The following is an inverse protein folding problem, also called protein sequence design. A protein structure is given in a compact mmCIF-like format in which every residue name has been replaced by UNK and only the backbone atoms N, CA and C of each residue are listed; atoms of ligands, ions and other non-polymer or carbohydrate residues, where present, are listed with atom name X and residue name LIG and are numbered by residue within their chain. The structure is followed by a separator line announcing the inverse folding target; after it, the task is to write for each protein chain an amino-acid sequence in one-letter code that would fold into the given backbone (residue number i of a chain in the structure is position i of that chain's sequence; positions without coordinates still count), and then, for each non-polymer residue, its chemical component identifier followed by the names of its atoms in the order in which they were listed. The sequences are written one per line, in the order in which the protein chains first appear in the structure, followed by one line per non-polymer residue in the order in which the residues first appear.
data_IF_808850983214
#
_entry.id   IF_808850983214
#
_cell.length_a   1.000
_cell.length_b   1.000
_cell.length_c   1.000
_cell.angle_alpha   90.00
_cell.angle_beta   90.00
_cell.angle_gamma   90.00
#
_symmetry.space_group_name_H-M   'P 1'
#
loop_
_entity.id
_entity.type
_entity.pdbx_description
1 polymer ?
#
# COMPACT_ATOMS: atom_id res chain seq x y z
N UNK A 1 -14.63 -38.36 47.94
CA UNK A 1 -14.31 -37.30 48.56
C UNK A 1 -14.76 -35.98 47.42
N UNK A 2 -15.87 -34.93 48.51
CA UNK A 2 -16.73 -33.94 48.19
C UNK A 2 -15.44 -33.08 48.11
N UNK A 3 -15.70 -31.99 46.59
CA UNK A 3 -15.03 -30.63 47.16
C UNK A 3 -16.53 -30.07 47.14
N UNK A 4 -16.64 -28.88 47.79
CA UNK A 4 -17.52 -28.22 48.21
C UNK A 4 -17.58 -26.52 46.99
N UNK A 5 -18.25 -26.70 46.80
CA UNK A 5 -18.76 -25.07 46.28
C UNK A 5 -18.76 -23.41 47.44
N UNK A 6 -18.11 -23.04 46.68
CA UNK A 6 -18.06 -21.73 47.51
C UNK A 6 -18.45 -20.45 46.81
N UNK A 7 -19.90 -19.98 46.79
CA UNK A 7 -20.29 -18.84 46.37
C UNK A 7 -20.08 -17.77 46.84
N UNK A 8 -19.24 -17.02 46.24
CA UNK A 8 -19.37 -15.44 46.95
C UNK A 8 -20.00 -14.49 46.50
N UNK A 9 -21.14 -13.77 46.94
CA UNK A 9 -22.18 -13.08 46.81
C UNK A 9 -21.58 -11.77 47.33
N UNK A 10 -21.09 -10.76 46.71
CA UNK A 10 -20.86 -9.47 46.94
C UNK A 10 -21.50 -8.50 46.40
N UNK A 11 -22.40 -7.34 47.15
CA UNK A 11 -23.49 -6.60 46.94
C UNK A 11 -23.03 -5.60 46.50
N UNK A 12 -24.07 -4.31 45.65
CA UNK A 12 -23.78 -3.42 45.38
C UNK A 12 -23.56 -2.33 46.08
N UNK A 13 -23.01 -1.29 45.62
CA UNK A 13 -22.29 0.40 46.69
C UNK A 13 -22.44 1.00 44.73
N UNK A 14 -23.63 1.84 44.82
CA UNK A 14 -23.65 2.64 43.92
C UNK A 14 -23.54 4.14 44.60
N UNK A 15 -22.40 4.82 44.15
CA UNK A 15 -21.74 5.61 44.59
C UNK A 15 -21.49 7.64 43.56
N UNK A 16 -22.03 7.96 42.88
CA UNK A 16 -22.82 9.18 41.86
C UNK A 16 -21.54 10.21 42.92
N UNK A 17 -20.56 10.02 42.19
CA UNK A 17 -19.88 11.71 42.80
C UNK A 17 -19.48 12.32 41.39
N UNK A 18 -20.30 13.52 41.09
CA UNK A 18 -20.47 14.85 40.55
C UNK A 18 -19.24 15.35 40.75
N UNK A 19 -17.88 15.41 39.81
CA UNK A 19 -17.22 16.61 39.93
C UNK A 19 -16.84 17.08 38.79
N UNK A 20 -17.73 18.26 38.65
CA UNK A 20 -17.42 19.11 37.70
C UNK A 20 -15.58 19.64 37.71
N UNK A 21 -15.15 19.70 36.80
CA UNK A 21 -14.42 20.43 36.63
C UNK A 21 -14.22 21.04 35.01
N UNK A 22 -14.55 22.34 34.76
CA UNK A 22 -13.80 23.05 33.75
C UNK A 22 -12.62 23.12 33.26
N UNK A 23 -12.43 22.73 32.40
CA UNK A 23 -10.87 22.65 31.53
C UNK A 23 -11.26 23.14 30.26
N UNK A 24 -11.11 24.52 29.98
CA UNK A 24 -10.66 24.87 28.66
C UNK A 24 -9.77 24.69 27.77
N UNK A 25 -10.13 23.18 27.01
CA UNK A 25 -9.12 22.87 26.03
C UNK A 25 -9.54 23.49 24.91
N UNK A 26 -8.99 24.66 24.29
CA UNK A 26 -9.22 25.05 23.50
C UNK A 26 -8.56 24.54 21.84
N UNK A 27 -9.36 23.41 21.26
CA UNK A 27 -8.86 23.22 20.25
C UNK A 27 -8.84 23.52 19.15
N UNK A 28 -8.27 24.16 18.39
CA UNK A 28 -8.03 24.91 17.01
C UNK A 28 -8.58 23.86 16.20
N UNK A 29 -9.61 24.12 15.81
CA UNK A 29 -10.42 23.32 14.55
C UNK A 29 -9.40 24.28 13.57
N UNK A 30 -8.66 23.02 12.93
CA UNK A 30 -8.23 23.36 11.50
C UNK A 30 -9.41 23.59 10.84
N UNK A 31 -9.86 24.93 10.10
CA UNK A 31 -10.66 24.24 9.05
C UNK A 31 -10.88 23.83 7.68
N UNK A 32 -11.49 22.79 7.63
CA UNK A 32 -11.51 22.01 6.50
C UNK A 32 -12.11 22.86 5.41
N UNK A 33 -12.26 23.71 4.97
CA UNK A 33 -12.85 24.65 3.95
C UNK A 33 -13.12 23.87 2.66
N UNK A 34 -14.05 23.03 3.00
CA UNK A 34 -15.05 22.35 2.09
C UNK A 34 -15.92 23.19 1.24
N UNK A 35 -15.46 24.35 0.46
CA UNK A 35 -16.22 25.22 -0.35
C UNK A 35 -17.02 24.33 -1.63
N UNK A 36 -18.19 23.65 -1.05
CA UNK A 36 -18.90 23.73 -2.71
C UNK A 36 -19.13 24.44 -3.49
N UNK A 37 -18.64 24.89 -4.52
CA UNK A 37 -19.21 25.67 -5.62
C UNK A 37 -19.46 24.81 -6.69
N UNK A 38 -20.50 24.94 -7.19
CA UNK A 38 -21.29 23.54 -8.49
C UNK A 38 -20.50 22.77 -8.71
N UNK A 39 -21.08 21.67 -8.28
CA UNK A 39 -21.14 20.21 -8.44
C UNK A 39 -20.04 19.51 -8.56
N UNK A 40 -18.57 19.97 -8.78
CA UNK A 40 -17.61 19.57 -8.94
C UNK A 40 -16.92 19.48 -7.63
N UNK A 41 -16.61 18.43 -7.06
CA UNK A 41 -15.80 17.83 -5.45
C UNK A 41 -14.42 18.39 -6.01
N UNK A 42 -13.59 19.84 -5.23
CA UNK A 42 -12.74 20.41 -5.06
C UNK A 42 -11.81 19.25 -4.61
N UNK A 43 -10.63 18.21 -5.33
CA UNK A 43 -9.95 17.74 -4.92
C UNK A 43 -9.01 18.48 -3.71
N UNK A 44 -8.65 17.67 -2.71
CA UNK A 44 -7.31 18.28 -1.92
C UNK A 44 -5.57 18.29 -2.71
N UNK A 45 -5.12 19.19 -2.03
CA UNK A 45 -4.17 19.30 -3.18
C UNK A 45 -2.89 17.77 -3.17
N UNK A 46 -3.00 16.97 -1.87
CA UNK A 46 -2.69 15.95 -1.80
C UNK A 46 -3.25 14.90 -3.09
N UNK A 47 -4.68 14.39 -3.40
CA UNK A 47 -5.39 13.71 -4.01
C UNK A 47 -5.32 14.21 -5.75
N UNK A 48 -4.95 15.57 -6.01
CA UNK A 48 -4.62 16.03 -7.15
C UNK A 48 -3.32 15.86 -7.79
N UNK A 49 -2.40 15.96 -6.38
CA UNK A 49 -0.75 15.31 -6.80
C UNK A 49 -0.73 13.89 -7.24
N UNK A 50 -1.79 12.61 -6.22
CA UNK A 50 -2.15 11.52 -6.59
C UNK A 50 -2.50 11.25 -8.02
N UNK A 51 -3.36 12.21 -8.26
CA UNK A 51 -4.05 12.19 -9.51
C UNK A 51 -2.83 12.31 -10.62
N UNK A 52 -2.16 13.17 -10.43
CA UNK A 52 -1.16 14.03 -11.49
C UNK A 52 -0.12 12.75 -11.86
N UNK A 53 0.31 11.99 -10.74
CA UNK A 53 0.97 10.70 -10.56
C UNK A 53 0.48 9.41 -11.98
N UNK A 54 -0.97 9.28 -11.11
CA UNK A 54 -0.98 7.93 -11.82
C UNK A 54 -1.28 8.60 -13.16
N UNK A 55 -2.01 9.37 -13.78
CA UNK A 55 -1.99 10.05 -14.85
C UNK A 55 -0.18 9.60 -15.84
N UNK A 56 0.22 10.29 -14.92
CA UNK A 56 1.72 10.29 -15.79
C UNK A 56 2.88 8.73 -15.68
N UNK A 57 2.17 8.18 -14.98
CA UNK A 57 2.67 6.61 -14.88
C UNK A 57 1.35 5.79 -16.09
N UNK A 58 0.07 5.84 -16.17
CA UNK A 58 -0.29 5.44 -17.35
C UNK A 58 -1.54 5.42 -17.12
N UNK A 59 -2.34 6.32 -15.95
CA UNK A 59 -4.01 6.57 -16.32
C UNK A 59 -4.79 5.50 -16.18
N UNK A 60 -5.86 6.15 -17.31
CA UNK A 60 -6.88 5.03 -17.84
C UNK A 60 -6.22 3.82 -18.13
N UNK A 61 -4.83 3.64 -18.47
CA UNK A 61 -4.80 2.68 -19.12
C UNK A 61 -4.44 1.31 -18.33
N UNK A 62 -4.62 1.70 -16.90
CA UNK A 62 -4.93 0.32 -15.90
C UNK A 62 -6.21 0.25 -15.95
N UNK A 63 -7.01 0.89 -16.46
CA UNK A 63 -8.39 0.32 -16.45
C UNK A 63 -9.05 -1.24 -16.84
N UNK A 64 -8.34 -1.25 -17.93
CA UNK A 64 -8.00 -2.22 -19.26
C UNK A 64 -6.80 -2.84 -19.12
N UNK A 65 -5.89 -3.27 -18.47
CA UNK A 65 -4.30 -3.48 -18.63
C UNK A 65 -4.28 -4.71 -18.15
N UNK A 66 -3.18 -5.71 -19.12
CA UNK A 66 -3.56 -7.02 -19.10
C UNK A 66 -1.77 -7.41 -19.42
N UNK A 67 -0.78 -7.31 -18.32
CA UNK A 67 -0.09 -7.26 -18.50
C UNK A 67 1.27 -8.56 -17.54
N UNK A 68 1.97 -9.04 -17.62
CA UNK A 68 3.29 -9.76 -17.44
C UNK A 68 4.51 -9.52 -17.31
N UNK A 69 5.29 -9.87 -15.83
CA UNK A 69 6.27 -9.92 -15.88
C UNK A 69 7.02 -10.85 -15.21
N UNK A 70 8.16 -10.62 -14.59
CA UNK A 70 9.23 -12.13 -13.78
C UNK A 70 9.48 -11.32 -12.56
N UNK A 71 9.56 -11.51 -11.39
CA UNK A 71 9.66 -11.26 -10.03
C UNK A 71 10.24 -12.83 -9.32
N UNK A 72 11.65 -12.56 -9.19
CA UNK A 72 12.00 -13.33 -8.12
C UNK A 72 11.75 -14.38 -8.26
N UNK A 73 12.23 -14.83 -9.89
CA UNK A 73 12.14 -16.39 -11.13
C UNK A 73 10.19 -17.04 -10.96
N UNK A 74 9.53 -15.91 -10.07
CA UNK A 74 7.99 -16.14 -10.42
C UNK A 74 7.57 -15.25 -11.89
N UNK A 75 6.59 -15.71 -12.25
CA UNK A 75 5.63 -15.24 -13.32
C UNK A 75 4.46 -14.45 -12.76
N UNK A 76 4.18 -13.27 -13.02
CA UNK A 76 2.89 -12.79 -12.59
C UNK A 76 2.20 -12.21 -13.53
N UNK A 77 1.37 -12.31 -13.79
CA UNK A 77 0.08 -11.54 -14.33
C UNK A 77 -0.56 -10.71 -13.62
N UNK A 78 -1.31 -9.14 -14.35
CA UNK A 78 -2.36 -8.85 -13.77
C UNK A 78 -3.42 -8.07 -14.71
N UNK A 79 -4.27 -8.81 -14.79
CA UNK A 79 -5.27 -8.33 -15.68
C UNK A 79 -6.44 -7.66 -14.81
N UNK A 80 -6.83 -6.28 -15.39
CA UNK A 80 -7.80 -5.63 -15.16
C UNK A 80 -9.16 -5.37 -15.98
N UNK A 81 -10.59 -5.13 -15.84
CA UNK A 81 -11.76 -4.89 -16.12
C UNK A 81 -12.62 -3.90 -15.53
N UNK A 82 -11.81 -2.45 -15.95
CA UNK A 82 -12.75 -1.76 -14.61
C UNK A 82 -12.74 -2.62 -13.19
N UNK A 83 -14.20 -2.83 -12.58
CA UNK A 83 -13.87 -3.15 -11.00
C UNK A 83 -13.30 -4.19 -11.13
N UNK A 84 -13.18 -5.25 -11.70
CA UNK A 84 -13.07 -6.82 -12.18
C UNK A 84 -11.51 -6.71 -12.57
N UNK A 85 -10.78 -8.10 -11.49
CA UNK A 85 -9.64 -8.12 -11.69
C UNK A 85 -8.82 -9.67 -11.85
N UNK A 86 -8.01 -10.09 -12.61
CA UNK A 86 -7.43 -11.24 -12.20
C UNK A 86 -5.95 -10.93 -12.07
N UNK A 87 -5.45 -11.45 -11.31
CA UNK A 87 -3.81 -11.46 -10.34
C UNK A 87 -3.25 -12.99 -10.45
N UNK A 88 -2.27 -13.15 -11.68
CA UNK A 88 -1.74 -14.63 -11.35
C UNK A 88 -0.02 -14.66 -10.74
N UNK A 89 0.26 -15.69 -9.79
CA UNK A 89 1.41 -16.13 -10.05
C UNK A 89 1.51 -17.05 -10.17
N UNK A 90 2.72 -17.45 -11.11
CA UNK A 90 2.77 -19.35 -11.43
C UNK A 90 4.93 -19.23 -11.00
N UNK A 91 4.91 -20.18 -10.39
CA UNK A 91 6.24 -21.27 -9.87
C UNK A 91 6.48 -22.56 -10.31
N UNK A 92 7.53 -22.78 -11.11
CA UNK A 92 8.07 -24.10 -10.96
C UNK A 92 8.53 -24.67 -9.53
N UNK A 93 8.28 -25.93 -8.69
CA UNK A 93 8.63 -26.61 -7.42
C UNK A 93 8.09 -27.70 -7.32
N UNK A 94 9.36 -28.61 -7.16
CA UNK A 94 9.55 -29.82 -7.04
C UNK A 94 8.87 -31.03 -8.42
N UNK A 95 9.19 -30.03 -9.78
CA UNK A 95 8.69 -30.70 -10.60
C UNK A 95 7.43 -30.58 -11.02
N UNK A 96 6.50 -29.01 -10.07
CA UNK A 96 5.58 -29.18 -10.57
C UNK A 96 4.82 -27.94 -10.84
N UNK A 97 4.42 -27.36 -11.95
CA UNK A 97 3.47 -25.84 -12.04
C UNK A 97 2.98 -25.22 -11.34
N UNK A 98 2.70 -24.46 -10.07
CA UNK A 98 1.87 -24.27 -9.22
C UNK A 98 1.37 -22.57 -9.51
N UNK A 99 -0.04 -22.77 -9.72
CA UNK A 99 -0.56 -21.54 -9.93
C UNK A 99 -1.38 -21.30 -9.42
N UNK A 100 -1.61 -19.92 -8.73
CA UNK A 100 -2.31 -18.66 -8.06
C UNK A 100 -3.08 -17.99 -8.52
N UNK A 101 -4.37 -17.82 -8.70
CA UNK A 101 -5.41 -16.81 -9.17
C UNK A 101 -6.11 -16.17 -8.09
N UNK A 102 -6.00 -15.10 -8.19
CA UNK A 102 -6.54 -13.76 -7.19
C UNK A 102 -7.98 -13.69 -7.88
N UNK A 103 -8.83 -13.25 -7.60
CA UNK A 103 -9.91 -12.36 -8.07
C UNK A 103 -10.38 -11.55 -7.03
N UNK A 104 -11.84 -10.59 -7.76
CA UNK A 104 -12.80 -10.50 -6.58
C UNK A 104 -13.69 -11.83 -5.71
N UNK A 105 -13.57 -12.92 -6.00
CA UNK A 105 -14.28 -13.92 -5.53
C UNK A 105 -13.28 -14.66 -4.51
N UNK A 106 -11.95 -14.12 -4.49
CA UNK A 106 -10.68 -14.79 -3.65
C UNK A 106 -9.68 -15.39 -4.22
N UNK A 107 -9.06 -16.44 -3.95
CA UNK A 107 -7.97 -16.80 -4.07
C UNK A 107 -7.98 -18.48 -4.69
N UNK A 108 -7.66 -19.48 -5.42
CA UNK A 108 -7.75 -20.51 -6.00
C UNK A 108 -5.99 -20.70 -6.75
N UNK A 109 -5.30 -22.10 -6.04
CA UNK A 109 -4.78 -22.86 -6.47
C UNK A 109 -4.69 -23.57 -7.36
N UNK A 110 -3.95 -23.94 -8.04
CA UNK A 110 -3.48 -25.27 -8.88
C UNK A 110 -2.09 -25.89 -9.07
N UNK A 111 -2.08 -27.19 -9.11
CA UNK A 111 -1.17 -27.52 -9.20
C UNK A 111 -0.99 -28.72 -10.33
N UNK A 112 -0.22 -28.36 -11.42
CA UNK A 112 -0.61 -28.55 -12.70
C UNK A 112 -1.88 -28.29 -13.45
N UNK A 113 -2.57 -29.12 -13.63
CA UNK A 113 -3.89 -28.88 -14.11
C UNK A 113 -5.13 -29.19 -12.72
N UNK A 114 -4.11 -29.50 -12.11
CA UNK A 114 -5.78 -30.10 -10.96
C UNK A 114 -6.12 -28.68 -9.71
N UNK A 115 -7.35 -28.42 -9.81
CA UNK A 115 -7.22 -27.41 -8.35
C UNK A 115 -7.12 -28.07 -6.95
N UNK A 116 -6.66 -27.64 -6.24
CA UNK A 116 -5.87 -27.23 -4.89
C UNK A 116 -6.62 -27.03 -3.67
N UNK A 117 -7.76 -27.63 -2.70
CA UNK A 117 -7.83 -26.89 -1.45
C UNK A 117 -7.12 -26.65 -0.88
N UNK A 118 -6.74 -25.65 -0.68
CA UNK A 118 -6.21 -24.60 0.81
C UNK A 118 -6.72 -24.37 2.14
N UNK A 119 -6.52 -24.10 3.13
CA UNK A 119 -6.92 -23.81 4.44
C UNK A 119 -7.35 -22.67 4.03
N UNK A 120 -7.93 -21.57 5.32
CA UNK A 120 -8.40 -20.24 4.87
C UNK A 120 -6.93 -19.47 5.40
N UNK A 121 -6.26 -20.27 5.93
CA UNK A 121 -5.04 -19.50 6.86
C UNK A 121 -4.45 -19.08 5.38
N UNK A 122 -4.15 -20.35 4.43
CA UNK A 122 -3.42 -20.40 3.19
C UNK A 122 -3.68 -19.55 2.26
N UNK A 123 -5.16 -19.57 2.22
CA UNK A 123 -5.78 -18.81 1.21
C UNK A 123 -5.33 -17.19 1.37
N UNK A 124 -5.77 -17.12 2.56
CA UNK A 124 -5.30 -15.02 3.16
C UNK A 124 -3.52 -15.20 3.11
N UNK A 125 -2.83 -16.23 3.29
CA UNK A 125 -1.37 -15.99 3.26
C UNK A 125 -1.13 -15.33 1.51
N UNK A 126 -1.49 -16.63 1.07
CA UNK A 126 -1.30 -16.29 -0.74
C UNK A 126 -2.00 -15.27 -1.11
N UNK A 127 -3.09 -14.75 -1.03
CA UNK A 127 -3.96 -13.40 -1.38
C UNK A 127 -3.08 -12.58 -1.20
N UNK A 128 -2.63 -12.31 0.21
CA UNK A 128 -1.70 -10.81 0.76
C UNK A 128 -0.41 -10.80 -0.17
N UNK A 129 0.59 -12.20 -0.33
CA UNK A 129 1.73 -12.01 -1.04
C UNK A 129 1.47 -12.10 -2.74
N UNK A 130 0.68 -12.33 -2.97
CA UNK A 130 0.24 -11.84 -4.49
C UNK A 130 -0.39 -10.53 -4.67
N UNK A 131 -1.42 -10.30 -3.93
CA UNK A 131 -1.63 -8.68 -3.97
C UNK A 131 -0.68 -7.38 -3.63
N UNK A 132 0.19 -8.37 -2.74
CA UNK A 132 1.27 -6.96 -2.28
C UNK A 132 1.85 -7.10 -3.48
N UNK A 133 2.72 -8.30 -4.48
CA UNK A 133 3.61 -7.89 -5.72
C UNK A 133 3.09 -7.13 -6.19
N UNK A 134 1.50 -7.43 -6.92
CA UNK A 134 0.78 -6.01 -7.79
C UNK A 134 0.48 -4.91 -7.41
N UNK A 135 0.39 -4.47 -6.10
CA UNK A 135 0.34 -3.87 -5.46
C UNK A 135 1.32 -2.33 -5.96
N UNK A 136 2.36 -3.01 -5.64
CA UNK A 136 4.05 -2.10 -5.35
C UNK A 136 4.33 -2.14 -6.79
N UNK A 137 4.02 -3.18 -7.79
CA UNK A 137 4.58 -3.49 -9.26
C UNK A 137 3.30 -1.97 -10.06
N UNK A 138 2.31 -1.92 -9.65
CA UNK A 138 1.53 -1.33 -10.14
C UNK A 138 1.17 0.40 -9.63
N UNK A 139 1.65 0.45 -8.69
CA UNK A 139 1.79 2.41 -8.47
C UNK A 139 2.48 2.98 -9.15
N UNK A 140 1.76 4.23 -9.31
CA UNK A 140 0.30 4.63 -8.42
C UNK A 140 -0.62 4.39 -8.01
N UNK A 141 -1.19 3.70 -9.63
CA UNK A 141 -2.47 3.42 -9.77
C UNK A 141 -3.90 2.98 -8.85
N UNK A 142 -2.93 1.89 -7.79
CA UNK A 142 -3.53 2.04 -6.39
C UNK A 142 -4.15 2.99 -6.00
N UNK A 143 -3.70 3.80 -5.76
CA UNK A 143 -3.79 5.27 -5.18
C UNK A 143 -5.13 5.97 -4.99
N UNK A 144 -5.71 5.63 -6.61
CA UNK A 144 -6.93 5.71 -6.92
C UNK A 144 -8.19 4.85 -5.77
N UNK A 145 -7.67 3.74 -5.18
CA UNK A 145 -8.84 3.23 -4.18
C UNK A 145 -9.57 4.16 -2.97
N UNK A 146 -10.73 3.59 -2.93
CA UNK A 146 -11.57 4.70 -2.33
C UNK A 146 -11.09 4.81 -0.51
N UNK A 147 -10.74 3.50 -0.15
CA UNK A 147 -9.89 3.16 1.00
C UNK A 147 -8.91 4.47 1.64
N UNK A 148 -8.16 5.08 0.26
CA UNK A 148 -6.88 5.86 0.48
C UNK A 148 -7.23 7.38 1.17
N UNK A 149 -6.85 6.91 2.10
CA UNK A 149 -6.31 8.37 3.06
C UNK A 149 -5.71 9.17 2.72
N UNK A 150 -4.97 10.78 1.75
CA UNK A 150 -4.14 11.73 1.69
C UNK A 150 -3.71 12.44 2.64
N UNK A 151 -2.90 13.16 2.86
CA UNK A 151 -2.31 14.12 3.79
C UNK A 151 -1.39 15.07 2.79
N UNK A 152 -1.41 15.86 2.30
CA UNK A 152 0.29 16.91 1.83
C UNK A 152 0.67 17.33 2.94
N UNK A 153 2.25 16.53 3.09
CA UNK A 153 2.91 17.32 4.26
C UNK A 153 3.88 18.01 3.64
N UNK A 154 4.17 18.52 2.45
CA UNK A 154 4.85 20.03 2.41
C UNK A 154 5.36 19.38 0.81
N UNK A 155 6.56 20.49 0.58
CA UNK A 155 7.86 20.35 -0.35
C UNK A 155 8.76 20.14 0.12
N UNK A 156 9.90 19.24 -0.65
CA UNK A 156 11.40 18.91 -0.06
C UNK A 156 12.11 18.64 -1.38
N UNK A 157 13.60 18.89 -1.35
CA UNK A 157 14.54 18.52 -2.13
C UNK A 157 15.35 17.26 -2.26
N UNK A 158 15.55 16.42 -3.24
CA UNK A 158 16.13 15.00 -2.90
C UNK A 158 17.31 14.73 -4.19
N UNK A 159 18.30 14.96 -3.96
CA UNK A 159 19.45 15.34 -5.06
C UNK A 159 19.36 16.02 -6.33
N UNK A 160 19.39 17.48 -5.07
CA UNK A 160 18.78 18.66 -6.05
C UNK A 160 17.80 18.54 -6.79
N UNK A 161 16.29 17.63 -7.07
CA UNK A 161 15.13 17.89 -7.39
C UNK A 161 14.12 18.20 -6.50
N UNK A 162 12.91 18.67 -6.94
CA UNK A 162 12.20 19.10 -6.42
C UNK A 162 10.99 17.86 -6.11
N UNK A 163 10.66 17.82 -4.81
CA UNK A 163 9.42 16.57 -4.88
C UNK A 163 8.60 17.34 -3.65
N UNK A 164 6.95 16.83 -3.74
CA UNK A 164 5.88 17.21 -3.10
C UNK A 164 5.58 15.90 -2.28
N UNK A 165 5.75 16.01 -0.92
CA UNK A 165 5.47 14.77 0.37
C UNK A 165 4.05 14.12 0.44
N UNK A 166 3.31 13.36 -0.33
CA UNK A 166 2.44 13.11 0.06
C UNK A 166 2.11 11.52 1.28
N UNK A 167 1.21 11.81 2.07
CA UNK A 167 1.02 10.92 3.27
C UNK A 167 -0.05 10.14 2.82
N UNK A 168 -0.10 8.72 2.68
CA UNK A 168 -1.16 8.18 2.47
C UNK A 168 -1.57 6.54 3.90
N UNK A 169 -2.34 6.87 4.65
CA UNK A 169 -3.68 5.70 5.44
C UNK A 169 -4.42 5.38 4.67
N UNK A 170 -4.93 4.16 5.20
CA UNK A 170 -6.34 3.15 4.40
C UNK A 170 -7.35 3.23 5.38
N UNK A 171 -8.27 3.44 5.01
CA UNK A 171 -9.43 3.12 6.12
C UNK A 171 -10.05 1.92 6.07
N UNK A 172 -10.37 1.36 7.92
CA UNK A 172 -10.02 0.02 7.94
C UNK A 172 -11.16 -0.53 7.20
N UNK A 173 -12.46 0.19 6.86
CA UNK A 173 -13.24 -0.67 5.86
C UNK A 173 -12.44 -0.68 3.90
N UNK A 174 -12.09 -1.63 3.67
CA UNK A 174 -11.12 -1.58 2.43
C UNK A 174 -9.86 -1.71 2.32
N UNK A 175 -9.09 -0.87 3.52
CA UNK A 175 -8.02 -1.23 3.42
C UNK A 175 -6.95 -2.14 3.48
N UNK A 176 -7.49 -3.31 3.16
CA UNK A 176 -6.93 -4.85 3.91
C UNK A 176 -6.59 -4.77 5.19
N UNK A 177 -5.71 -5.94 5.09
CA UNK A 177 -5.10 -6.30 7.08
C UNK A 177 -3.67 -5.45 7.51
N UNK A 178 -3.26 -4.46 6.11
CA UNK A 178 -2.14 -3.49 6.24
C UNK A 178 -2.67 -2.19 6.56
N UNK A 179 -4.41 -2.00 7.05
CA UNK A 179 -4.65 -0.66 7.40
C UNK A 179 -4.17 0.37 8.22
N UNK A 180 -3.12 -0.40 9.12
CA UNK A 180 -2.36 0.56 9.88
C UNK A 180 -1.45 1.52 9.30
N UNK A 181 -0.61 0.61 8.53
CA UNK A 181 0.63 0.69 7.84
C UNK A 181 0.59 2.25 7.17
N UNK A 182 1.56 2.75 7.40
CA UNK A 182 2.01 4.58 6.80
C UNK A 182 2.57 4.62 6.05
N UNK A 183 2.09 4.91 4.51
CA UNK A 183 3.18 5.07 3.01
C UNK A 183 3.19 6.63 3.15
N UNK A 184 4.29 7.15 3.18
CA UNK A 184 4.95 8.61 2.26
C UNK A 184 5.33 8.10 0.71
N UNK A 185 4.74 8.79 0.01
CA UNK A 185 5.54 8.96 -1.19
C UNK A 185 5.74 10.23 -1.95
N UNK A 186 7.05 10.60 -2.75
CA UNK A 186 7.67 11.73 -3.12
C UNK A 186 7.54 11.48 -4.88
N UNK A 187 6.70 12.50 -5.10
CA UNK A 187 5.96 13.03 -6.45
C UNK A 187 6.95 13.37 -6.90
N UNK A 188 7.54 13.77 -8.02
CA UNK A 188 8.34 14.80 -8.55
C UNK A 188 7.67 16.23 -8.94
N UNK A 189 8.03 17.62 -8.42
CA UNK A 189 7.11 18.28 -8.37
C UNK A 189 6.60 19.12 -10.21
N UNK A 190 7.63 18.47 -10.74
CA UNK A 190 7.69 18.91 -12.32
C UNK A 190 7.14 17.78 -13.64
N UNK A 191 8.08 16.73 -13.45
CA UNK A 191 7.90 15.11 -13.81
C UNK A 191 6.44 14.60 -13.35
N UNK A 192 5.97 14.44 -12.13
CA UNK A 192 4.70 13.98 -11.81
C UNK A 192 5.09 12.84 -11.86
N UNK A 193 6.41 11.85 -11.85
CA UNK A 193 6.50 10.83 -11.73
C UNK A 193 6.75 10.66 -9.85
N UNK A 194 6.36 9.37 -9.33
CA UNK A 194 6.42 8.71 -8.10
C UNK A 194 8.05 8.15 -8.24
N UNK A 195 8.95 9.13 -7.23
CA UNK A 195 10.61 8.63 -7.33
C UNK A 195 10.92 7.92 -6.25
N UNK A 196 10.37 8.20 -5.15
CA UNK A 196 10.55 7.70 -4.18
C UNK A 196 9.42 7.30 -3.27
N UNK A 197 9.17 5.95 -2.36
CA UNK A 197 8.69 5.68 -1.29
C UNK A 197 9.03 5.46 0.17
N UNK A 198 8.51 5.47 1.11
CA UNK A 198 8.33 4.89 2.46
C UNK A 198 7.16 4.03 2.89
N UNK A 199 7.41 3.49 4.19
CA UNK A 199 6.49 2.86 4.68
C UNK A 199 6.96 1.94 6.03
N UNK A 200 6.15 2.02 6.78
CA UNK A 200 6.08 1.59 8.26
C UNK A 200 4.71 0.41 8.19
N UNK A 201 5.27 -0.42 8.36
CA UNK A 201 4.31 -1.79 8.46
C UNK A 201 4.66 -2.71 10.20
N UNK A 202 3.24 -2.72 10.30
CA UNK A 202 3.68 -3.64 11.77
C UNK A 202 3.42 -5.32 11.93
N UNK A 203 3.37 -5.90 10.91
CA UNK A 203 3.08 -7.51 10.44
C UNK A 203 4.63 -7.67 10.79
N UNK A 204 4.92 -9.30 11.47
CA UNK A 204 6.16 -9.95 11.47
C UNK A 204 7.17 -8.98 12.27
N UNK A 205 7.09 -8.45 13.50
CA UNK A 205 7.86 -7.22 14.08
C UNK A 205 8.04 -5.91 13.61
N UNK A 206 7.50 -5.85 12.71
CA UNK A 206 7.21 -4.46 12.27
C UNK A 206 8.38 -3.95 11.20
N UNK A 207 8.46 -2.64 11.06
CA UNK A 207 9.82 -2.55 10.09
C UNK A 207 9.20 -0.81 9.37
N UNK A 208 10.28 -0.17 9.38
CA UNK A 208 10.53 1.21 8.26
C UNK A 208 10.90 0.77 7.14
N UNK A 209 10.46 1.19 6.00
CA UNK A 209 11.40 0.96 4.86
C UNK A 209 11.45 2.48 4.02
N UNK A 210 12.38 2.29 3.30
CA UNK A 210 12.87 3.75 2.00
C UNK A 210 12.83 2.95 0.35
N UNK A 211 12.19 3.27 -0.39
CA UNK A 211 12.44 2.72 -1.68
C UNK A 211 12.98 3.69 -2.66
N UNK A 212 14.41 3.90 -3.30
CA UNK A 212 14.62 4.45 -4.93
C UNK A 212 14.38 4.05 -5.55
N UNK A 213 13.19 4.43 -6.60
CA UNK A 213 13.30 4.07 -8.30
C UNK A 213 14.35 3.90 -8.70
N UNK A 214 14.20 3.52 -9.80
CA UNK A 214 15.26 3.40 -11.09
C UNK A 214 14.82 2.32 -12.41
N UNK A 215 15.66 2.78 -13.25
CA UNK A 215 15.42 1.63 -14.29
C UNK A 215 13.83 1.82 -14.82
N UNK A 216 13.68 3.11 -14.71
CA UNK A 216 12.00 3.67 -15.82
C UNK A 216 11.65 3.40 -16.87
N UNK A 217 10.93 2.75 -17.23
CA UNK A 217 10.35 2.05 -18.52
C UNK A 217 9.12 2.21 -19.09
N UNK A 218 8.73 2.50 -19.96
CA UNK A 218 7.54 2.62 -20.79
C UNK A 218 7.57 1.48 -21.37
N UNK A 219 5.99 0.74 -20.83
CA UNK A 219 5.85 -0.49 -21.57
C UNK A 219 4.06 0.01 -22.41
N UNK A 220 3.94 0.17 -23.24
CA UNK A 220 2.88 0.65 -24.05
C UNK A 220 1.73 1.30 -23.71
N UNK A 221 2.40 2.76 -23.01
CA UNK A 221 2.20 3.54 -22.33
C UNK A 221 1.77 3.88 -20.92
N UNK A 222 2.58 2.26 -20.50
CA UNK A 222 2.40 2.21 -18.38
C UNK A 222 3.87 1.68 -18.21
N UNK A 223 4.00 3.33 -17.45
CA UNK A 223 5.41 3.31 -16.95
C UNK A 223 5.67 2.85 -15.70
N UNK A 224 6.93 1.15 -15.42
CA UNK A 224 6.69 0.66 -14.67
C UNK A 224 8.28 1.37 -14.35
N UNK A 225 8.88 0.18 -13.16
CA UNK A 225 10.34 1.14 -12.87
C UNK A 225 10.31 -0.25 -11.71
N UNK A 226 11.98 -0.24 -11.42
CA UNK A 226 12.50 -1.15 -10.37
C UNK A 226 12.85 -0.06 -8.91
N UNK A 227 13.14 -0.87 -8.06
CA UNK A 227 13.58 0.02 -6.44
C UNK A 227 14.46 -0.45 -5.50
N UNK A 228 15.16 0.43 -5.65
CA UNK A 228 16.85 0.32 -4.04
C UNK A 228 16.03 0.11 -3.24
N UNK A 229 15.72 -0.99 -2.34
CA UNK A 229 14.97 -1.07 -1.02
C UNK A 229 16.01 -0.79 0.12
N UNK A 230 15.88 0.00 0.86
CA UNK A 230 16.75 0.32 2.19
C UNK A 230 15.59 -0.28 3.44
N UNK A 231 16.51 -0.36 4.72
CA UNK A 231 15.95 -0.31 5.67
C UNK A 231 16.37 0.89 6.72
N UNK A 232 15.26 1.49 7.68
CA UNK A 232 15.87 2.10 8.30
C UNK A 232 15.78 1.80 10.22
N UNK A 233 15.94 2.14 10.93
CA UNK A 233 15.49 1.72 12.33
C UNK A 233 14.01 1.96 13.06
N UNK A 234 13.76 1.13 13.44
CA UNK A 234 11.98 1.01 13.78
C UNK A 234 11.80 2.55 14.51
N UNK A 235 10.62 2.73 14.09
CA UNK A 235 10.02 4.39 14.40
C UNK A 235 10.77 5.40 13.99
N UNK A 236 11.71 5.17 13.05
CA UNK A 236 12.11 6.32 12.00
C UNK A 236 10.79 7.05 11.54
N UNK A 237 10.58 8.35 11.90
CA UNK A 237 10.06 9.47 10.96
C UNK A 237 9.63 9.44 9.61
N UNK A 238 9.32 9.12 8.31
CA UNK A 238 8.97 8.65 7.21
C UNK A 238 9.46 10.09 6.66
N UNK A 239 9.13 10.95 6.77
CA UNK A 239 9.72 12.33 5.98
C UNK A 239 10.91 12.49 6.78
N UNK A 240 11.92 12.05 7.25
CA UNK A 240 13.36 12.25 7.53
C UNK A 240 14.13 10.97 6.64
N UNK A 241 13.50 10.02 5.90
CA UNK A 241 14.03 9.24 5.42
C UNK A 241 14.47 9.43 4.05
N UNK A 242 14.17 10.72 3.50
CA UNK A 242 14.82 11.33 2.38
C UNK A 242 16.21 12.05 2.86
N UNK A 243 16.49 12.75 3.79
CA UNK A 243 17.34 12.93 4.18
C UNK A 243 18.40 11.83 4.38
N UNK A 244 17.90 10.78 5.29
CA UNK A 244 19.10 10.08 5.53
C UNK A 244 19.50 8.86 4.41
N UNK A 245 18.89 8.95 3.38
CA UNK A 245 19.33 8.06 2.21
C UNK A 245 20.30 9.45 1.73
N UNK A 246 20.02 10.80 1.50
CA UNK A 246 20.86 11.56 0.85
C UNK A 246 22.49 11.59 1.51
N UNK A 247 22.40 11.55 2.98
CA UNK A 247 23.74 11.15 3.81
C UNK A 247 24.08 9.48 3.74
N UNK A 248 23.73 8.33 2.97
CA UNK A 248 24.22 7.65 2.90
C UNK A 248 23.97 6.42 3.83
N UNK A 249 23.09 6.99 4.91
CA UNK A 249 22.59 6.50 6.51
C UNK A 249 21.56 5.20 6.80
N UNK A 250 21.05 5.27 5.62
CA UNK A 250 19.70 3.95 5.44
C UNK A 250 20.91 2.71 4.72
N UNK A 251 20.56 1.44 5.15
CA UNK A 251 20.93 -0.08 4.95
C UNK A 251 20.57 0.18 3.40
N UNK A 252 21.07 -0.43 2.80
CA UNK A 252 20.42 -1.51 1.43
C UNK A 252 20.27 -2.66 2.25
N UNK A 253 18.80 -3.16 1.58
CA UNK A 253 18.85 -4.93 1.87
C UNK A 253 18.65 -5.78 0.46
N UNK A 254 17.71 -5.28 -0.68
CA UNK A 254 18.02 -5.73 -1.75
C UNK A 254 17.43 -4.86 -2.87
N UNK A 255 17.40 -5.10 -4.54
CA UNK A 255 16.56 -4.47 -5.28
C UNK A 255 15.60 -5.43 -5.80
N UNK A 256 14.51 -4.65 -6.45
CA UNK A 256 13.41 -5.00 -6.93
C UNK A 256 12.82 -4.54 -7.87
N UNK A 257 13.20 -5.86 -8.89
CA UNK A 257 12.89 -5.77 -10.21
C UNK A 257 12.20 -6.56 -10.88
N UNK A 258 11.06 -5.86 -11.39
CA UNK A 258 10.21 -6.56 -12.54
C UNK A 258 11.06 -6.84 -13.70
N UNK A 259 11.28 -7.86 -14.18
CA UNK A 259 11.66 -8.58 -15.38
C UNK A 259 10.73 -8.51 -16.45
N UNK A 260 11.20 -8.52 -17.83
CA UNK A 260 10.66 -9.39 -19.01
C UNK A 260 8.53 -8.33 -18.96
N UNK A 261 8.79 -7.43 -18.43
CA UNK A 261 7.31 -6.68 -18.48
C UNK A 261 6.67 -6.88 -20.14
N UNK A 262 5.75 -7.42 -20.49
CA UNK A 262 5.38 -7.59 -21.62
C UNK A 262 3.45 -7.15 -21.20
N UNK A 263 3.39 -6.41 -22.44
CA UNK A 263 1.92 -6.50 -22.37
C UNK A 263 0.89 -7.81 -23.20
N UNK A 264 -0.15 -8.16 -22.42
CA UNK A 264 -0.74 -9.42 -23.19
C UNK A 264 -2.12 -9.13 -23.50
N UNK A 265 -2.18 -7.67 -23.91
CA UNK A 265 -3.81 -7.30 -23.99
C UNK A 265 -3.92 -7.26 -25.63
N UNK A 266 -2.53 -6.73 -25.84
CA UNK A 266 -2.77 -6.09 -27.40
C UNK A 266 -2.97 -7.49 -28.66
#
# INVERSE_FOLDING_TARGET
MAYKTIQITLLLGFLFFSCKTDSKYTSKKKDTNISKMDGSTILSKADNLIVQAIDKHGGKKYDQAYYGFTFREKEYTFKNDGPRFIYTVKEEKDGNTITDSLTNNGLVRYIGSRKTQLSDKDIFKYSEALNSVIYFATLPSKLKDSAVKSTYLGATTIKNEPYEMVQVTFEQRGGGVDFEDVFLYWIHSKKKTMDYLAYEYHTNDGGVRFRSAYNTRNVDGIIFQDYINYKAPLKTPLNELSSMYEKGQLKELSKIETKDVVNLGS
#
